data_IF_984072881054
#
_entry.id   IF_984072881054
#
_cell.length_a   1.000
_cell.length_b   1.000
_cell.length_c   1.000
_cell.angle_alpha   90.00
_cell.angle_beta   90.00
_cell.angle_gamma   90.00
#
_symmetry.space_group_name_H-M   'P 1'
#
loop_
_entity.id
_entity.type
_entity.pdbx_description
1 polymer ?
#
# COMPACT_ATOMS: atom_id res chain seq x y z
N UNK A 1 23.41 -21.50 -40.88
CA UNK A 1 23.54 -20.97 -39.96
C UNK A 1 22.16 -20.67 -39.14
N UNK A 2 22.24 -21.43 -37.79
CA UNK A 2 21.02 -21.05 -37.03
C UNK A 2 20.64 -19.95 -36.66
N UNK A 3 19.80 -18.89 -36.56
CA UNK A 3 20.14 -17.73 -35.67
C UNK A 3 19.98 -18.05 -34.13
N UNK A 4 21.01 -17.13 -33.90
CA UNK A 4 21.42 -16.88 -32.60
C UNK A 4 19.54 -16.77 -31.41
N UNK A 5 18.81 -16.81 -31.06
CA UNK A 5 17.62 -16.50 -30.58
C UNK A 5 18.46 -15.68 -29.07
N UNK A 6 18.60 -14.36 -29.38
CA UNK A 6 18.75 -13.75 -27.95
C UNK A 6 17.78 -14.02 -27.02
N UNK A 7 17.20 -14.32 -26.22
CA UNK A 7 16.58 -13.78 -24.87
C UNK A 7 16.62 -12.35 -24.71
N UNK A 8 15.62 -11.35 -25.63
CA UNK A 8 15.48 -10.59 -25.63
C UNK A 8 14.99 -9.84 -24.12
N UNK A 9 15.37 -10.33 -23.01
CA UNK A 9 14.94 -9.21 -21.52
C UNK A 9 15.38 -8.21 -21.75
N UNK A 10 14.09 -7.02 -22.42
CA UNK A 10 14.39 -5.84 -22.38
C UNK A 10 14.33 -5.05 -21.22
N UNK A 11 15.66 -5.01 -20.89
CA UNK A 11 15.97 -4.06 -19.22
C UNK A 11 15.30 -2.81 -19.26
N UNK A 12 14.63 -2.30 -20.18
CA UNK A 12 13.75 -0.71 -20.75
C UNK A 12 12.62 -1.31 -19.53
N UNK A 13 12.22 -2.60 -20.01
CA UNK A 13 10.54 -2.69 -19.16
C UNK A 13 10.35 -2.56 -17.59
N UNK A 14 11.54 -3.48 -16.83
CA UNK A 14 11.82 -3.19 -15.86
C UNK A 14 12.15 -1.51 -15.11
N UNK A 15 12.65 -0.55 -16.24
CA UNK A 15 12.94 0.82 -15.94
C UNK A 15 11.87 1.62 -16.25
N UNK A 16 11.17 1.51 -16.73
CA UNK A 16 9.51 1.86 -16.98
C UNK A 16 8.36 1.43 -16.06
N UNK A 17 9.04 0.16 -15.48
CA UNK A 17 8.12 -0.30 -14.43
C UNK A 17 8.64 0.36 -13.05
N UNK A 18 10.02 0.55 -12.88
CA UNK A 18 10.40 1.39 -11.89
C UNK A 18 10.09 3.03 -11.66
N UNK A 19 10.24 3.76 -13.20
CA UNK A 19 9.24 5.31 -13.68
C UNK A 19 8.17 5.36 -12.85
N UNK A 20 7.41 3.99 -13.32
CA UNK A 20 5.82 4.45 -12.62
C UNK A 20 5.59 4.05 -11.29
N UNK A 21 6.78 3.46 -10.65
CA UNK A 21 6.37 3.35 -9.47
C UNK A 21 6.68 4.27 -8.95
N UNK A 22 8.05 5.23 -8.86
CA UNK A 22 8.39 6.27 -8.73
C UNK A 22 7.24 7.54 -8.79
N UNK A 23 7.04 7.14 -10.06
CA UNK A 23 5.64 8.51 -10.04
C UNK A 23 4.61 7.99 -9.80
N UNK A 24 4.24 6.85 -9.01
CA UNK A 24 2.89 6.64 -8.24
C UNK A 24 2.89 7.25 -6.88
N UNK A 25 4.41 7.14 -6.10
CA UNK A 25 4.56 7.39 -5.05
C UNK A 25 4.53 9.01 -4.89
N UNK A 26 5.47 9.79 -6.12
CA UNK A 26 5.00 11.11 -6.10
C UNK A 26 3.93 11.64 -6.26
N UNK A 27 2.77 11.29 -6.85
CA UNK A 27 1.69 11.29 -6.86
C UNK A 27 0.66 11.08 -6.12
N UNK A 28 0.82 10.29 -4.99
CA UNK A 28 -0.04 10.29 -3.54
C UNK A 28 0.46 11.02 -2.73
N UNK A 29 1.93 11.21 -2.69
CA UNK A 29 2.60 12.30 -1.71
C UNK A 29 2.18 13.50 -1.91
N UNK A 30 2.05 14.09 -3.46
CA UNK A 30 1.49 15.32 -4.03
C UNK A 30 0.12 15.47 -3.18
N UNK A 31 -0.56 14.77 -3.90
CA UNK A 31 -2.29 14.29 -3.91
C UNK A 31 -2.42 14.82 -2.13
N UNK A 32 -1.95 13.85 -1.19
CA UNK A 32 -2.52 13.84 0.21
C UNK A 32 -1.38 15.11 0.91
N UNK A 33 -0.86 15.55 0.61
CA UNK A 33 -0.33 16.43 0.96
C UNK A 33 -1.03 17.76 0.77
N UNK A 34 -1.35 18.11 -0.30
CA UNK A 34 -2.11 18.80 -0.69
C UNK A 34 -3.64 18.94 0.24
N UNK A 35 -4.17 17.70 0.47
CA UNK A 35 -5.56 17.28 1.73
C UNK A 35 -5.35 17.67 2.85
N UNK A 36 -3.85 17.58 2.93
CA UNK A 36 -3.18 17.81 4.68
C UNK A 36 -3.50 19.27 4.54
N UNK A 37 -3.02 20.33 3.55
CA UNK A 37 -2.60 21.87 4.27
C UNK A 37 -4.30 21.69 3.92
N UNK A 38 -5.00 21.59 2.82
CA UNK A 38 -6.32 22.48 2.55
C UNK A 38 -7.44 22.12 3.84
N UNK A 39 -7.32 20.87 4.38
CA UNK A 39 -7.92 20.59 5.95
C UNK A 39 -7.64 21.30 7.28
N UNK A 40 -6.58 21.94 6.87
CA UNK A 40 -6.52 23.12 8.29
C UNK A 40 -7.30 23.92 8.34
N UNK A 41 -8.02 24.71 7.39
CA UNK A 41 -8.86 25.44 6.60
C UNK A 41 -10.41 24.84 7.50
N UNK A 42 -10.34 23.19 7.71
CA UNK A 42 -11.67 22.87 8.36
C UNK A 42 -11.50 22.68 9.80
N UNK A 43 -10.66 23.08 10.59
CA UNK A 43 -10.46 23.30 11.91
C UNK A 43 -11.98 23.23 12.72
N UNK A 44 -12.21 22.27 13.60
CA UNK A 44 -13.23 22.53 14.47
C UNK A 44 -14.87 22.46 13.98
N UNK A 45 -14.58 21.60 12.36
CA UNK A 45 -15.81 21.71 11.99
C UNK A 45 -16.80 20.84 11.96
N UNK A 46 -16.74 19.63 12.90
CA UNK A 46 -17.52 19.11 13.77
C UNK A 46 -17.97 19.47 14.90
N UNK A 47 -17.39 20.56 15.30
CA UNK A 47 -18.54 21.56 16.61
C UNK A 47 -17.73 21.13 18.11
N UNK A 48 -18.42 21.47 18.87
CA UNK A 48 -17.91 21.12 20.50
C UNK A 48 -19.14 20.21 21.01
N UNK A 49 -20.29 20.21 21.10
CA UNK A 49 -21.69 19.66 20.96
C UNK A 49 -21.56 18.25 21.36
N UNK A 50 -22.06 17.28 21.70
CA UNK A 50 -21.68 15.72 22.37
C UNK A 50 -21.59 15.19 21.23
N UNK A 51 -22.39 15.68 20.60
CA UNK A 51 -22.31 14.74 18.67
C UNK A 51 -21.79 15.45 18.04
N UNK A 52 -20.95 16.11 18.01
CA UNK A 52 -19.72 17.16 17.21
C UNK A 52 -18.58 16.30 17.89
N UNK A 53 -18.84 16.63 18.91
CA UNK A 53 -16.89 15.92 19.67
C UNK A 53 -16.98 14.42 19.28
N UNK A 54 -17.92 13.18 19.23
CA UNK A 54 -17.78 11.97 19.23
C UNK A 54 -17.89 12.21 18.04
N UNK A 55 -18.41 12.87 16.53
CA UNK A 55 -17.48 12.23 15.39
C UNK A 55 -16.09 12.98 14.87
N UNK A 56 -16.34 14.29 15.60
CA UNK A 56 -14.83 14.99 15.14
C UNK A 56 -13.00 13.78 15.40
N UNK A 57 -13.73 13.36 16.65
CA UNK A 57 -12.77 12.13 17.53
C UNK A 57 -12.57 11.14 16.66
N UNK A 58 -13.69 10.69 15.87
CA UNK A 58 -13.84 9.53 15.46
C UNK A 58 -13.04 10.04 14.10
N UNK A 59 -13.82 10.91 13.48
CA UNK A 59 -13.29 11.59 12.23
C UNK A 59 -11.67 11.61 11.93
N UNK A 60 -10.91 11.98 13.12
CA UNK A 60 -9.56 12.11 12.73
C UNK A 60 -9.04 11.35 13.29
N UNK A 61 -8.96 10.35 14.21
CA UNK A 61 -8.75 8.83 13.99
C UNK A 61 -8.38 8.31 12.53
N UNK A 62 -9.87 8.45 12.04
CA UNK A 62 -9.65 7.91 10.30
C UNK A 62 -9.01 8.76 9.16
N UNK A 63 -9.14 9.97 9.67
CA UNK A 63 -7.99 10.84 8.68
C UNK A 63 -6.67 10.04 8.89
N UNK A 64 -6.35 10.40 10.27
CA UNK A 64 -4.99 9.74 10.90
C UNK A 64 -4.42 8.44 10.41
N UNK A 65 -5.72 6.81 10.10
CA UNK A 65 -5.32 5.93 9.78
C UNK A 65 -4.91 5.85 8.05
N UNK A 66 -5.84 6.85 7.60
CA UNK A 66 -5.79 6.92 6.26
C UNK A 66 -4.60 7.74 6.00
N UNK A 67 -3.75 8.91 6.42
CA UNK A 67 -2.60 8.78 6.02
C UNK A 67 -1.19 8.08 6.24
N UNK A 68 -1.65 7.42 7.21
CA UNK A 68 -0.42 6.41 7.62
C UNK A 68 -0.27 5.41 6.44
N UNK A 69 -1.59 4.62 6.36
CA UNK A 69 -1.81 4.10 5.14
C UNK A 69 -1.42 4.53 3.37
N UNK A 70 -1.46 6.02 3.66
CA UNK A 70 -1.05 6.51 1.98
C UNK A 70 0.45 6.61 2.08
N UNK A 71 1.14 7.13 3.71
CA UNK A 71 2.09 6.99 3.50
C UNK A 71 3.28 5.73 3.67
N UNK A 72 2.60 4.19 3.92
CA UNK A 72 3.28 2.88 3.86
C UNK A 72 3.00 2.46 2.33
N UNK A 73 1.95 2.74 1.69
CA UNK A 73 1.73 2.19 0.39
C UNK A 73 2.97 3.29 -0.57
N UNK A 74 3.23 4.70 -0.31
CA UNK A 74 4.30 5.52 -0.71
C UNK A 74 5.50 4.63 -0.60
N UNK A 75 5.83 4.17 0.84
CA UNK A 75 7.09 3.71 0.71
C UNK A 75 6.84 2.17 0.23
N UNK A 76 6.09 1.44 0.02
CA UNK A 76 5.95 0.30 -0.90
C UNK A 76 6.41 0.48 -2.39
N UNK A 77 5.60 1.48 -2.68
CA UNK A 77 6.03 2.15 -4.09
C UNK A 77 7.65 2.38 -4.09
N UNK A 78 8.36 3.09 -3.58
CA UNK A 78 9.23 3.68 -3.89
C UNK A 78 10.57 2.38 -3.33
N UNK A 79 9.76 1.44 -2.67
CA UNK A 79 10.88 0.17 -2.65
C UNK A 79 10.77 -0.75 -3.85
N UNK A 80 9.60 -0.67 -4.66
CA UNK A 80 9.47 -1.43 -6.00
C UNK A 80 10.20 -0.94 -6.58
N UNK A 81 9.87 0.14 -6.83
CA UNK A 81 11.14 1.06 -7.91
C UNK A 81 12.61 0.74 -7.88
N UNK A 82 13.28 0.77 -6.28
CA UNK A 82 14.13 0.18 -6.76
C UNK A 82 14.76 -1.12 -7.01
N UNK A 83 13.69 -1.80 -6.83
CA UNK A 83 13.79 -3.40 -7.35
C UNK A 83 13.63 -3.20 -8.56
N UNK A 84 12.57 -2.71 -9.29
CA UNK A 84 12.99 -2.65 -10.83
C UNK A 84 14.16 -2.07 -11.21
N UNK A 85 14.33 -0.87 -10.82
CA UNK A 85 16.13 -1.01 -11.06
C UNK A 85 16.41 -1.82 -11.10
N UNK A 86 16.89 -2.00 -10.10
CA UNK A 86 18.13 -3.47 -9.97
C UNK A 86 17.59 -5.11 -10.67
N UNK A 87 16.56 -4.98 -10.69
CA UNK A 87 16.00 -6.08 -12.15
C UNK A 87 16.74 -5.72 -13.17
N UNK A 88 15.97 -4.69 -13.37
CA UNK A 88 16.94 -4.02 -15.11
C UNK A 88 18.48 -3.90 -15.07
N UNK A 89 19.08 -3.14 -13.99
CA UNK A 89 20.23 -3.44 -14.06
C UNK A 89 21.05 -4.76 -14.40
N UNK A 90 20.06 -6.12 -13.43
CA UNK A 90 21.20 -7.12 -13.74
C UNK A 90 20.87 -7.79 -15.15
N UNK A 91 19.85 -7.71 -15.62
CA UNK A 91 19.56 -7.76 -17.42
C UNK A 91 20.36 -7.27 -18.10
N UNK A 92 20.47 -5.53 -18.15
CA UNK A 92 21.41 -5.22 -18.63
C UNK A 92 22.84 -5.73 -19.00
N UNK A 93 23.31 -5.83 -17.82
CA UNK A 93 24.85 -6.11 -17.31
C UNK A 93 24.56 -7.64 -17.72
N UNK A 94 23.84 -8.45 -17.60
CA UNK A 94 23.93 -10.33 -18.20
C UNK A 94 24.02 -10.22 -20.01
N UNK A 95 23.18 -9.25 -20.65
CA UNK A 95 23.11 -9.01 -21.98
C UNK A 95 24.35 -8.42 -22.52
N UNK A 96 24.92 -7.49 -21.74
CA UNK A 96 26.38 -7.02 -22.09
C UNK A 96 27.22 -7.45 -22.28
N UNK A 97 27.75 -8.44 -21.02
CA UNK A 97 28.38 -9.20 -21.00
C UNK A 97 28.29 -10.48 -21.67
N UNK A 98 27.16 -10.97 -22.24
CA UNK A 98 27.17 -12.02 -23.49
C UNK A 98 27.59 -11.43 -24.65
N UNK A 99 27.51 -10.24 -24.80
CA UNK A 99 28.03 -9.60 -26.07
C UNK A 99 29.39 -9.42 -26.81
N UNK A 100 29.45 -10.50 -27.32
CA UNK A 100 31.19 -10.99 -28.02
C UNK A 100 31.50 -9.65 -28.54
N UNK A 101 32.89 -9.06 -28.18
CA UNK A 101 33.71 -7.99 -28.65
C UNK A 101 33.64 -6.35 -28.09
N UNK A 102 32.64 -6.80 -27.25
CA UNK A 102 32.27 -5.23 -26.53
C UNK A 102 32.30 -4.83 -25.56
N UNK A 103 33.15 -4.09 -26.10
CA UNK A 103 34.33 -3.84 -24.45
C UNK A 103 33.98 -2.24 -24.26
N UNK A 104 32.29 -1.73 -24.81
CA UNK A 104 31.99 -0.09 -24.28
C UNK A 104 31.63 0.24 -22.77
N UNK A 105 31.68 0.65 -21.93
CA UNK A 105 30.81 1.12 -20.35
C UNK A 105 29.71 0.88 -21.08
N UNK A 106 28.87 0.17 -19.87
CA UNK A 106 27.65 0.23 -20.38
C UNK A 106 27.39 1.77 -19.66
N UNK A 107 26.36 2.35 -19.96
CA UNK A 107 25.38 3.68 -18.98
C UNK A 107 24.30 2.94 -18.41
N UNK A 108 24.17 3.01 -16.94
CA UNK A 108 23.09 2.16 -16.08
C UNK A 108 22.31 3.62 -15.53
N UNK A 109 20.95 3.33 -15.60
CA UNK A 109 19.97 4.73 -15.21
C UNK A 109 20.27 5.16 -13.83
N UNK A 110 20.41 6.38 -13.15
CA UNK A 110 20.01 7.00 -11.72
C UNK A 110 19.33 5.86 -11.10
N UNK A 111 19.39 5.72 -9.85
CA UNK A 111 17.96 5.16 -8.61
C UNK A 111 17.21 6.57 -8.79
N UNK A 112 15.63 5.67 -8.83
CA UNK A 112 14.64 6.81 -9.04
C UNK A 112 14.89 7.47 -7.30
N UNK A 113 13.89 8.84 -7.26
CA UNK A 113 13.55 9.81 -6.85
C UNK A 113 12.69 9.40 -5.28
N UNK A 114 13.18 9.00 -4.34
CA UNK A 114 12.01 8.55 -3.69
C UNK A 114 10.96 9.87 -3.46
N UNK A 115 9.84 9.26 -2.32
CA UNK A 115 8.69 10.53 -2.55
C UNK A 115 8.96 10.83 -0.82
N UNK A 116 8.74 12.46 -1.10
CA UNK A 116 8.55 12.99 0.48
C UNK A 116 7.62 12.48 1.36
N UNK A 117 7.13 11.63 2.49
CA UNK A 117 6.43 11.46 3.26
C UNK A 117 5.14 12.61 3.37
N UNK A 118 4.30 12.18 3.71
CA UNK A 118 3.01 12.99 3.56
C UNK A 118 3.01 13.43 5.44
N UNK A 119 3.00 14.95 5.41
CA UNK A 119 3.34 15.32 6.53
C UNK A 119 2.33 16.74 7.14
N UNK A 120 1.22 16.63 8.29
CA UNK A 120 1.68 16.37 9.17
C UNK A 120 0.78 14.84 8.88
N UNK A 121 1.09 13.60 9.82
CA UNK A 121 -0.32 12.52 9.73
C UNK A 121 -1.38 12.90 10.79
N UNK A 122 -1.19 13.57 11.33
CA UNK A 122 -2.04 13.93 12.36
C UNK A 122 -2.95 15.54 12.02
N UNK A 123 -3.79 15.52 11.50
CA UNK A 123 -4.65 17.25 10.77
C UNK A 123 -4.91 18.06 12.26
N UNK A 124 -5.18 19.28 12.07
CA UNK A 124 -6.29 20.11 12.89
C UNK A 124 -7.25 19.53 12.99
N UNK A 125 -7.96 19.40 14.68
CA UNK A 125 -8.61 18.54 15.03
C UNK A 125 -10.26 19.57 14.46
N UNK A 126 -10.93 18.35 13.76
CA UNK A 126 -12.30 18.62 13.64
C UNK A 126 -13.24 18.65 14.81
N UNK A 127 -12.86 18.31 15.76
CA UNK A 127 -13.82 19.01 17.27
C UNK A 127 -13.18 20.41 17.55
N UNK A 128 -14.12 20.88 18.31
CA UNK A 128 -14.12 22.49 18.68
C UNK A 128 -15.18 23.17 18.30
N UNK A 129 -14.94 24.61 18.92
CA UNK A 129 -16.33 25.55 18.87
C UNK A 129 -15.83 25.88 17.94
N UNK A 130 -16.61 26.08 16.61
CA UNK A 130 -17.04 26.58 15.62
C UNK A 130 -17.40 28.14 15.73
N UNK A 131 -16.93 28.92 14.71
CA UNK A 131 -16.83 30.62 14.55
C UNK A 131 -19.10 30.85 14.27
N UNK A 132 -19.26 29.81 13.27
CA UNK A 132 -19.94 29.88 11.71
C UNK A 132 -21.27 29.11 12.29
N UNK A 133 -21.25 28.09 13.13
CA UNK A 133 -22.75 27.25 13.56
C UNK A 133 -23.81 28.21 14.47
N UNK A 134 -25.22 27.46 14.53
CA UNK A 134 -25.80 27.43 15.43
C UNK A 134 -25.50 27.51 16.65
N UNK A 135 -25.84 28.64 18.01
CA UNK A 135 -25.17 28.60 18.88
C UNK A 135 -26.20 28.85 19.66
N UNK A 136 -26.80 27.86 20.81
CA UNK A 136 -27.53 28.38 22.06
C UNK A 136 -26.82 29.01 22.96
N UNK A 137 -28.06 29.63 23.70
CA UNK A 137 -27.73 30.89 24.79
C UNK A 137 -27.73 29.60 25.98
N UNK A 138 -26.61 29.77 27.06
CA UNK A 138 -26.67 28.84 28.22
C UNK A 138 -27.82 28.72 29.02
N UNK A 139 -28.86 29.86 28.90
CA UNK A 139 -30.28 29.35 29.40
C UNK A 139 -31.08 28.04 28.58
N UNK A 140 -30.71 28.13 27.29
CA UNK A 140 -31.68 27.33 26.61
C UNK A 140 -30.68 26.31 26.58
N UNK A 141 -29.70 26.04 26.66
CA UNK A 141 -28.49 24.89 27.00
C UNK A 141 -28.87 24.04 27.70
N UNK A 142 -29.43 24.98 29.63
CA UNK A 142 -29.61 24.53 30.83
C UNK A 142 -31.04 24.00 30.78
N UNK A 143 -31.91 24.31 30.13
CA UNK A 143 -33.38 24.01 29.83
C UNK A 143 -33.26 23.12 28.98
N UNK A 144 -32.79 22.77 27.99
CA UNK A 144 -32.93 21.35 27.30
C UNK A 144 -32.27 20.49 27.57
N UNK A 145 -30.94 21.03 28.57
CA UNK A 145 -30.30 19.44 29.59
C UNK A 145 -29.52 19.50 28.37
N UNK A 146 -28.87 19.57 27.02
CA UNK A 146 -28.04 19.15 25.79
C UNK A 146 -27.42 19.93 25.13
N UNK A 147 -26.17 20.28 24.60
CA UNK A 147 -25.86 21.28 24.03
C UNK A 147 -26.11 20.97 22.76
N UNK A 148 -26.31 22.19 21.77
CA UNK A 148 -27.36 22.51 20.24
C UNK A 148 -26.13 22.04 19.42
N UNK A 149 -26.45 21.69 18.01
CA UNK A 149 -25.30 21.46 17.40
C UNK A 149 -24.48 22.53 16.42
N UNK A 150 -23.43 22.51 16.61
CA UNK A 150 -22.66 23.80 16.35
C UNK A 150 -21.69 23.92 15.38
N UNK A 151 -21.70 22.50 14.57
CA UNK A 151 -20.59 22.55 13.92
C UNK A 151 -20.86 22.97 12.58
N UNK A 152 -19.87 23.10 11.75
CA UNK A 152 -19.47 24.46 10.45
C UNK A 152 -19.90 23.51 9.38
N UNK A 153 -21.40 23.44 8.92
CA UNK A 153 -21.27 22.48 7.33
C UNK A 153 -20.86 23.35 5.99
N UNK A 154 -20.67 24.21 5.90
CA UNK A 154 -19.43 25.01 5.09
C UNK A 154 -18.12 24.21 5.28
N UNK A 155 -17.74 24.31 5.85
CA UNK A 155 -16.34 23.34 6.65
C UNK A 155 -16.21 21.98 6.03
N UNK A 156 -17.27 21.17 6.66
CA UNK A 156 -17.70 19.91 6.37
C UNK A 156 -18.09 19.88 4.80
N UNK A 157 -18.67 20.72 4.14
CA UNK A 157 -19.08 20.63 2.71
C UNK A 157 -17.39 20.66 1.94
N UNK A 158 -16.89 21.77 2.45
CA UNK A 158 -15.22 21.14 1.88
C UNK A 158 -14.17 20.63 2.32
N UNK A 159 -14.54 20.07 3.73
CA UNK A 159 -13.28 18.95 3.80
C UNK A 159 -14.06 17.43 2.93
N UNK A 160 -15.54 17.02 2.82
CA UNK A 160 -15.75 16.41 1.64
C UNK A 160 -15.25 16.24 0.28
N UNK A 161 -15.87 17.75 0.13
CA UNK A 161 -14.62 18.20 -1.48
C UNK A 161 -13.61 17.62 -1.95
N UNK A 162 -12.64 18.18 -0.66
CA UNK A 162 -11.18 17.56 -0.86
C UNK A 162 -10.84 16.07 -1.06
N UNK A 163 -11.91 15.38 0.11
CA UNK A 163 -11.71 13.95 -0.15
C UNK A 163 -12.37 12.97 -1.58
N UNK A 164 -12.83 13.39 -1.80
CA UNK A 164 -13.35 13.06 -3.17
C UNK A 164 -12.81 13.51 -4.56
N UNK A 165 -11.93 14.94 -4.26
CA UNK A 165 -10.58 15.25 -5.17
C UNK A 165 -9.89 14.61 -5.17
N UNK A 166 -9.08 13.99 -4.18
CA UNK A 166 -7.96 12.71 -3.93
C UNK A 166 -8.60 11.96 -4.33
N UNK A 167 -9.70 10.77 -3.95
CA UNK A 167 -10.03 9.65 -4.25
C UNK A 167 -10.04 10.02 -6.07
N UNK A 168 -10.72 10.74 -6.26
CA UNK A 168 -10.71 10.42 -8.06
C UNK A 168 -9.29 10.66 -8.58
N UNK A 169 -8.53 11.65 -8.21
CA UNK A 169 -7.00 11.82 -8.52
C UNK A 169 -6.59 10.56 -8.54
N UNK A 170 -6.39 9.85 -7.49
CA UNK A 170 -5.75 8.30 -7.28
C UNK A 170 -5.76 7.73 -8.00
N UNK A 171 -7.48 7.34 -8.76
CA UNK A 171 -7.88 6.49 -9.90
C UNK A 171 -7.58 7.44 -10.65
N UNK A 172 -7.59 8.12 -10.98
CA UNK A 172 -7.47 8.68 -12.47
C UNK A 172 -6.06 9.07 -12.92
N UNK A 173 -4.91 9.15 -12.49
CA UNK A 173 -3.80 9.47 -12.30
C UNK A 173 -2.99 7.97 -11.68
N UNK A 174 -2.65 7.92 -10.09
CA UNK A 174 -2.11 7.09 -9.67
C UNK A 174 -2.07 5.43 -10.35
N UNK A 175 -3.53 4.88 -10.10
CA UNK A 175 -3.79 3.83 -10.54
C UNK A 175 -3.28 3.69 -12.07
N UNK A 176 -3.72 4.58 -12.73
CA UNK A 176 -3.76 4.71 -14.10
C UNK A 176 -2.31 4.31 -14.93
N UNK A 177 -1.42 4.88 -13.90
CA UNK A 177 0.04 4.52 -14.29
C UNK A 177 0.44 3.33 -13.96
N UNK A 178 0.09 2.53 -13.12
CA UNK A 178 0.17 1.28 -12.32
C UNK A 178 -0.13 0.31 -13.68
N UNK A 179 -1.56 0.56 -13.87
CA UNK A 179 -2.26 -0.40 -14.91
C UNK A 179 -1.27 -0.49 -16.36
N UNK A 180 -0.63 0.82 -16.99
CA UNK A 180 0.01 1.10 -17.66
C UNK A 180 1.18 0.39 -18.12
N UNK A 181 2.17 0.31 -17.05
CA UNK A 181 3.56 -0.29 -16.40
C UNK A 181 3.65 -1.78 -16.33
N UNK A 182 2.24 -2.11 -15.66
CA UNK A 182 1.61 -3.83 -15.44
C UNK A 182 1.40 -4.48 -17.04
N UNK A 183 0.75 -3.52 -17.92
CA UNK A 183 0.76 -4.04 -19.37
C UNK A 183 2.28 -4.47 -19.88
N UNK A 184 2.87 -3.23 -19.65
CA UNK A 184 4.21 -3.13 -20.45
C UNK A 184 5.23 -4.47 -20.08
N UNK A 185 5.05 -4.56 -18.60
CA UNK A 185 5.51 -5.80 -17.68
C UNK A 185 5.26 -7.62 -18.35
N UNK A 186 3.60 -7.60 -18.60
CA UNK A 186 3.21 -8.37 -19.21
C UNK A 186 3.80 -9.10 -20.77
N UNK A 187 4.44 -8.04 -21.27
CA UNK A 187 5.83 -8.17 -22.63
C UNK A 187 6.58 -9.01 -22.47
N UNK A 188 6.79 -9.40 -21.02
CA UNK A 188 8.70 -10.08 -20.94
C UNK A 188 8.08 -11.27 -20.15
N UNK A 189 8.45 -12.24 -21.41
CA UNK A 189 8.63 -13.86 -20.67
C UNK A 189 9.51 -14.38 -19.93
N UNK A 190 9.38 -13.97 -18.81
CA UNK A 190 10.43 -14.10 -17.82
C UNK A 190 9.67 -14.56 -16.10
N UNK A 191 10.18 -16.21 -15.71
CA UNK A 191 9.26 -16.37 -14.28
C UNK A 191 9.11 -15.14 -13.18
N UNK A 192 10.36 -14.88 -13.18
CA UNK A 192 10.69 -13.36 -12.72
C UNK A 192 9.40 -11.94 -12.34
N UNK A 193 9.06 -11.82 -13.50
CA UNK A 193 8.12 -11.09 -13.82
C UNK A 193 6.56 -11.40 -13.80
N UNK A 194 6.08 -12.78 -13.58
CA UNK A 194 5.27 -13.32 -13.20
C UNK A 194 5.10 -12.49 -11.76
N UNK A 195 5.50 -13.02 -11.37
CA UNK A 195 6.11 -12.57 -9.35
C UNK A 195 5.91 -11.12 -9.30
N UNK A 196 6.42 -10.18 -10.46
CA UNK A 196 6.42 -8.67 -10.32
C UNK A 196 5.15 -8.32 -10.55
N UNK A 197 4.21 -8.69 -11.43
CA UNK A 197 2.87 -8.22 -12.05
C UNK A 197 1.96 -8.95 -11.23
N UNK A 198 2.49 -9.93 -10.07
CA UNK A 198 1.43 -9.86 -9.26
C UNK A 198 1.31 -8.64 -7.75
N UNK A 199 2.62 -8.30 -8.00
CA UNK A 199 2.89 -7.53 -6.48
C UNK A 199 2.29 -6.15 -7.23
N UNK A 200 2.41 -5.78 -8.57
CA UNK A 200 1.75 -4.63 -8.91
C UNK A 200 0.00 -4.47 -8.60
N UNK A 201 -0.42 -5.57 -9.32
CA UNK A 201 -1.65 -5.81 -9.24
C UNK A 201 -2.35 -5.89 -7.63
N UNK A 202 -1.16 -6.45 -6.86
CA UNK A 202 -1.75 -6.17 -5.44
C UNK A 202 -1.48 -4.43 -4.94
N UNK A 203 -0.49 -3.87 -5.21
CA UNK A 203 -0.32 -2.03 -5.15
C UNK A 203 -1.51 -1.55 -5.95
N UNK A 204 -1.93 -1.79 -6.88
CA UNK A 204 -3.38 -1.19 -7.68
C UNK A 204 -4.68 -1.46 -7.04
N UNK A 205 -4.80 -2.42 -6.33
CA UNK A 205 -5.80 -2.78 -5.21
C UNK A 205 -5.77 -2.26 -4.13
N UNK A 206 -4.61 -1.83 -3.89
CA UNK A 206 -4.34 -1.24 -1.83
C UNK A 206 -4.45 0.40 -3.06
N UNK A 207 -4.18 0.98 -4.26
CA UNK A 207 -4.48 2.01 -4.56
C UNK A 207 -5.71 1.91 -4.48
N UNK A 208 -6.59 1.30 -5.18
CA UNK A 208 -8.47 1.46 -5.14
C UNK A 208 -8.76 1.59 -3.73
N UNK A 209 -7.99 0.54 -2.97
CA UNK A 209 -8.54 0.52 -1.15
C UNK A 209 -8.47 1.46 -0.80
N UNK A 210 -7.28 2.64 -1.09
CA UNK A 210 -7.29 4.09 -0.45
C UNK A 210 -8.07 5.46 -1.13
N UNK A 211 -8.14 4.95 -2.63
CA UNK A 211 -9.21 5.78 -2.97
C UNK A 211 -11.20 5.69 -2.02
N UNK A 212 -11.22 4.51 -2.18
CA UNK A 212 -12.44 4.08 -1.32
C UNK A 212 -12.50 4.76 0.11
N UNK A 213 -11.36 4.44 0.79
CA UNK A 213 -11.12 5.04 2.45
C UNK A 213 -11.47 6.81 1.87
N UNK A 214 -10.89 7.04 0.98
CA UNK A 214 -11.05 8.78 1.24
C UNK A 214 -11.94 9.08 0.86
N UNK A 215 -13.36 8.16 -0.33
CA UNK A 215 -14.42 8.35 -0.54
C UNK A 215 -15.55 8.60 1.09
N UNK A 216 -15.11 7.50 1.67
CA UNK A 216 -15.61 6.94 2.78
C UNK A 216 -15.73 7.74 4.11
N UNK A 217 -14.62 8.89 4.68
CA UNK A 217 -14.03 10.11 4.99
C UNK A 217 -15.05 11.47 4.03
N UNK A 218 -14.62 11.00 2.93
CA UNK A 218 -16.15 12.27 1.70
C UNK A 218 -17.47 11.97 2.93
N UNK A 219 -17.85 10.62 2.52
CA UNK A 219 -19.18 10.62 3.20
C UNK A 219 -19.57 10.77 4.23
N UNK A 220 -19.17 10.46 5.13
CA UNK A 220 -19.06 11.08 6.73
C UNK A 220 -18.44 12.05 6.97
N UNK A 221 -18.45 13.33 6.26
CA UNK A 221 -18.66 14.26 6.23
C UNK A 221 -19.92 14.96 5.74
N UNK A 222 -20.55 14.29 4.54
CA UNK A 222 -21.53 14.83 4.17
C UNK A 222 -23.22 13.77 4.88
N UNK A 223 -22.89 12.74 5.68
CA UNK A 223 -23.63 12.37 6.65
C UNK A 223 -23.99 13.29 7.93
N UNK A 224 -22.88 13.89 8.09
CA UNK A 224 -22.75 14.51 9.60
C UNK A 224 -23.16 16.18 9.29
N UNK A 225 -23.28 16.91 7.78
CA UNK A 225 -23.73 17.15 7.84
C UNK A 225 -25.01 17.90 7.59
N UNK A 226 -25.13 16.73 6.60
CA UNK A 226 -26.84 16.63 6.28
C UNK A 226 -27.70 16.11 7.58
N UNK A 227 -26.85 15.87 8.39
CA UNK A 227 -27.73 15.20 10.09
C UNK A 227 -27.78 16.85 10.69
N UNK A 228 -27.17 17.78 10.70
CA UNK A 228 -27.00 19.09 11.46
C UNK A 228 -27.90 20.27 10.66
N UNK A 229 -27.60 19.99 9.02
CA UNK A 229 -28.42 20.57 8.64
C UNK A 229 -30.41 20.75 8.95
N UNK A 230 -30.33 18.87 9.20
CA UNK A 230 -31.83 18.59 9.09
C UNK A 230 -32.17 18.89 10.23
N UNK A 231 -31.49 18.74 11.57
CA UNK A 231 -32.32 19.48 12.58
C UNK A 231 -32.10 20.70 12.73
N UNK A 232 -30.97 21.49 12.06
CA UNK A 232 -31.26 23.17 12.34
C UNK A 232 -32.53 23.13 11.16
N UNK A 233 -33.01 22.47 10.17
CA UNK A 233 -34.50 22.87 9.86
C UNK A 233 -35.66 22.35 10.68
N UNK A 234 -35.42 21.41 11.27
CA UNK A 234 -36.71 20.77 12.19
C UNK A 234 -36.76 21.93 13.58
N UNK A 235 -35.85 22.43 13.76
CA UNK A 235 -35.95 23.30 14.69
C UNK A 235 -36.37 24.62 14.48
N UNK A 236 -36.62 25.34 13.13
CA UNK A 236 -37.22 26.46 12.48
C UNK A 236 -38.61 26.55 12.87
N UNK A 237 -39.35 25.55 12.35
CA UNK A 237 -40.72 25.98 12.00
C UNK A 237 -41.24 25.29 13.90
N UNK A 238 -40.69 24.75 14.99
CA UNK A 238 -41.14 24.80 16.36
C UNK A 238 -40.91 26.19 16.76
N UNK A 239 -39.71 26.71 16.35
CA UNK A 239 -39.64 28.25 16.96
C UNK A 239 -40.41 29.23 16.26
N UNK A 240 -40.96 29.17 15.32
CA UNK A 240 -42.02 30.07 14.70
C UNK A 240 -43.67 29.65 14.86
N UNK A 241 -44.06 28.64 15.17
CA UNK A 241 -44.97 28.23 15.89
C UNK A 241 -44.72 28.78 17.58
N UNK A 242 -44.01 28.31 18.45
CA UNK A 242 -43.63 28.94 19.45
C UNK A 242 -44.36 30.47 19.74
N UNK A 243 -43.70 31.40 18.48
CA UNK A 243 -43.55 32.72 18.39
C UNK A 243 -45.38 33.38 18.44
N UNK A 244 -46.01 32.39 17.76
CA UNK A 244 -47.38 32.40 17.45
C UNK A 244 -48.51 32.31 18.65
N UNK A 245 -48.14 31.35 19.54
CA UNK A 245 -48.34 30.89 20.76
C UNK A 245 -48.11 31.66 21.90
N UNK A 246 -46.93 32.34 22.17
CA UNK A 246 -46.83 32.95 23.04
C UNK A 246 -47.21 34.56 23.18
N UNK A 247 -47.74 35.04 21.40
CA UNK A 247 -48.18 36.16 21.44
C UNK A 247 -47.19 37.19 21.45
N UNK A 248 -45.87 36.89 20.90
CA UNK A 248 -44.88 37.92 20.75
C UNK A 248 -44.23 37.79 19.69
N UNK A 249 -44.10 39.21 19.12
CA UNK A 249 -43.41 39.27 17.94
C UNK A 249 -41.63 38.71 18.14
N UNK A 250 -41.97 37.43 18.09
CA UNK A 250 -40.67 36.57 18.57
C UNK A 250 -39.75 35.61 17.35
N UNK A 251 -40.06 35.89 16.36
CA UNK A 251 -39.24 35.04 15.44
C UNK A 251 -37.82 35.57 15.61
N UNK A 252 -37.51 36.88 15.96
CA UNK A 252 -36.48 37.46 16.02
C UNK A 252 -35.99 37.37 17.02
N UNK A 253 -36.55 37.36 17.87
CA UNK A 253 -36.01 36.82 19.87
C UNK A 253 -35.74 35.58 20.14
N UNK A 254 -36.44 34.39 19.96
CA UNK A 254 -36.51 33.10 20.02
C UNK A 254 -35.09 32.58 18.94
N UNK A 255 -34.92 33.54 17.80
CA UNK A 255 -33.94 33.57 17.06
C UNK A 255 -32.63 33.51 17.99
N UNK A 256 -32.82 34.96 18.42
CA UNK A 256 -31.96 35.53 19.11
C UNK A 256 -31.49 34.39 20.65
N UNK A 257 -32.28 33.65 21.06
CA UNK A 257 -31.67 32.60 22.07
C UNK A 257 -30.57 31.46 20.94
N UNK A 258 -30.75 31.73 19.85
CA UNK A 258 -29.90 30.91 18.69
C UNK A 258 -28.94 32.20 18.04
N UNK A 259 -27.88 32.17 19.13
CA UNK A 259 -26.95 33.19 17.96
C UNK A 259 -26.41 32.93 17.11
N UNK A 260 -27.34 33.31 15.84
CA UNK A 260 -26.53 33.42 14.69
C UNK A 260 -25.87 34.54 14.08
N UNK A 261 -24.70 34.48 14.83
CA UNK A 261 -23.84 35.56 13.97
C UNK A 261 -24.54 37.01 14.07
N UNK A 262 -24.43 37.09 15.98
CA UNK A 262 -23.99 38.70 16.58
C UNK A 262 -25.96 39.41 16.94
N UNK A 263 -26.58 38.87 17.28
CA UNK A 263 -27.61 38.91 18.05
C UNK A 263 -27.64 39.26 19.67
N UNK A 264 -27.39 40.72 19.91
CA UNK A 264 -27.37 40.97 21.49
C UNK A 264 -28.64 40.84 22.02
N UNK A 265 -28.85 39.86 23.45
CA UNK A 265 -29.80 39.53 23.96
C UNK A 265 -30.07 40.37 24.89
N UNK A 266 -31.78 40.89 24.74
CA UNK A 266 -32.54 42.18 25.74
C UNK A 266 -32.71 40.62 26.87
N UNK A 267 -31.50 41.09 27.80
CA UNK A 267 -32.05 40.50 29.05
C UNK A 267 -32.65 41.21 29.92
N UNK A 268 -33.88 40.27 30.37
CA UNK A 268 -34.89 40.54 31.50
C UNK A 268 -36.38 40.90 31.70
N UNK A 269 -37.15 39.92 30.92
CA UNK A 269 -38.53 39.93 30.28
C UNK A 269 -39.12 38.35 31.20
N UNK A 270 -40.39 38.08 31.75
CA UNK A 270 -40.78 37.54 31.95
C UNK A 270 -41.03 36.68 30.93
N UNK A 271 -41.47 37.39 29.68
CA UNK A 271 -41.83 36.94 28.51
C UNK A 271 -40.34 35.43 27.65
N UNK A 272 -39.13 36.21 28.08
CA UNK A 272 -37.82 35.46 27.54
C UNK A 272 -37.40 34.47 28.34
N UNK A 273 -37.78 34.35 29.42
CA UNK A 273 -37.87 33.19 30.49
C UNK A 273 -39.07 32.12 29.74
N UNK A 274 -40.08 32.39 29.65
CA UNK A 274 -41.23 31.73 29.43
C UNK A 274 -41.09 30.82 27.86
N UNK A 275 -40.22 31.77 26.59
CA UNK A 275 -39.76 31.36 25.52
C UNK A 275 -38.92 30.39 25.52
N UNK A 276 -37.78 30.45 26.55
CA UNK A 276 -36.39 29.36 26.40
C UNK A 276 -36.93 28.19 26.99
N UNK A 277 -37.77 28.53 28.10
CA UNK A 277 -38.50 27.14 28.61
C UNK A 277 -39.08 26.39 27.91
N UNK A 278 -40.01 26.73 26.87
CA UNK A 278 -40.90 26.19 25.96
C UNK A 278 -40.08 25.87 24.76
N UNK A 279 -39.30 26.31 24.18
CA UNK A 279 -37.99 26.39 22.99
C UNK A 279 -37.40 24.98 23.88
N UNK A 280 -36.86 24.78 24.75
CA UNK A 280 -36.09 23.86 25.07
C UNK A 280 -36.77 22.27 25.53
N UNK A 281 -38.04 22.69 25.77
CA UNK A 281 -39.17 21.48 25.71
C UNK A 281 -39.29 20.80 24.65
N UNK A 282 -39.23 21.62 23.71
CA UNK A 282 -39.80 21.00 22.23
C UNK A 282 -38.68 20.33 21.37
N UNK A 283 -37.29 21.40 21.81
CA UNK A 283 -36.02 21.16 20.40
C UNK A 283 -35.85 19.73 21.24
N UNK A 284 -35.79 19.55 22.42
CA UNK A 284 -35.25 18.39 23.30
C UNK A 284 -35.28 17.41 22.98
N UNK A 285 -36.55 16.48 21.92
CA UNK A 285 -36.93 15.47 21.57
C UNK A 285 -35.88 15.54 19.90
N UNK A 286 -35.83 16.91 19.10
CA UNK A 286 -35.31 16.64 18.07
C UNK A 286 -33.43 16.36 18.20
N UNK A 287 -33.17 17.32 19.05
CA UNK A 287 -31.79 17.00 19.67
C UNK A 287 -31.06 15.73 20.26
N UNK A 288 -31.87 14.52 20.87
CA UNK A 288 -32.19 13.40 21.15
C UNK A 288 -32.06 12.58 20.41
N UNK A 289 -32.75 12.78 19.32
CA UNK A 289 -33.12 11.92 18.06
C UNK A 289 -31.74 11.78 16.89
N UNK A 290 -31.38 13.41 17.09
CA UNK A 290 -30.20 13.25 16.28
C UNK A 290 -28.55 12.88 17.16
N UNK A 291 -28.73 12.87 18.17
CA UNK A 291 -27.61 12.24 19.70
C UNK A 291 -27.91 10.64 19.18
N UNK A 292 -29.01 10.25 18.96
CA UNK A 292 -28.86 8.95 18.74
C UNK A 292 -28.87 8.34 17.34
N UNK A 293 -28.82 9.19 16.34
CA UNK A 293 -28.42 8.47 15.15
C UNK A 293 -26.88 8.79 14.57
N UNK A 294 -26.11 9.71 15.42
CA UNK A 294 -24.96 10.42 15.58
C UNK A 294 -24.17 8.92 15.68
N UNK A 295 -24.15 7.79 16.56
CA UNK A 295 -23.30 6.61 16.61
C UNK A 295 -23.33 5.64 15.22
N UNK A 296 -24.62 6.16 14.45
CA UNK A 296 -24.65 5.46 13.47
C UNK A 296 -24.06 5.87 11.98
N UNK A 297 -23.26 7.14 12.09
CA UNK A 297 -23.00 8.16 11.25
C UNK A 297 -21.20 7.30 11.53
N UNK A 298 -20.56 6.73 12.14
CA UNK A 298 -19.55 6.60 12.90
C UNK A 298 -18.97 5.02 11.83
N UNK A 299 -18.23 6.10 11.02
CA UNK A 299 -17.38 5.16 9.46
C UNK A 299 -16.75 4.14 10.12
N UNK A 300 -16.66 3.63 11.54
CA UNK A 300 -14.93 2.58 11.90
C UNK A 300 -15.37 1.75 10.58
N UNK A 301 -16.82 0.61 11.03
CA UNK A 301 -16.76 -0.22 9.63
C UNK A 301 -16.21 0.16 8.51
N UNK A 302 -17.02 1.08 8.03
CA UNK A 302 -16.88 1.58 6.35
C UNK A 302 -15.22 1.72 5.90
N UNK A 303 -14.35 2.73 6.86
CA UNK A 303 -13.30 3.28 6.65
C UNK A 303 -12.23 2.49 7.07
N UNK A 304 -12.01 1.77 8.42
CA UNK A 304 -10.93 1.30 9.27
C UNK A 304 -10.72 0.16 8.78
N UNK A 305 -11.58 -0.75 8.04
CA UNK A 305 -10.79 -1.89 7.46
C UNK A 305 -9.60 -2.04 6.38
N UNK A 306 -9.89 -0.75 5.04
CA UNK A 306 -9.08 -0.63 4.69
C UNK A 306 -7.52 0.19 4.22
N UNK A 307 -7.40 1.29 5.09
CA UNK A 307 -6.30 1.55 5.87
C UNK A 307 -5.24 0.59 6.45
N UNK A 308 -6.42 -0.32 7.12
CA UNK A 308 -5.19 -1.35 7.60
C UNK A 308 -4.93 -2.51 7.36
N UNK A 309 -5.88 -3.16 5.79
CA UNK A 309 -5.44 -3.25 4.82
C UNK A 309 -4.32 -3.00 4.31
N UNK A 310 -4.00 -1.76 4.01
CA UNK A 310 -3.23 -0.81 2.94
C UNK A 310 -1.60 -1.35 3.64
N UNK A 311 -1.67 -0.80 5.10
CA UNK A 311 -0.91 -1.24 5.63
C UNK A 311 0.09 -2.14 6.12
N UNK A 312 -0.86 -3.52 6.33
CA UNK A 312 -0.37 -4.80 6.46
C UNK A 312 0.24 -4.72 5.22
N UNK A 313 -0.86 -5.22 3.79
CA UNK A 313 -0.02 -5.82 2.81
C UNK A 313 0.88 -5.12 2.13
N UNK A 314 1.52 -3.35 2.76
CA UNK A 314 1.90 -2.88 1.87
C UNK A 314 3.96 -2.73 2.74
N UNK A 315 2.96 -3.42 4.34
CA UNK A 315 4.25 -4.19 5.27
C UNK A 315 5.01 -5.25 4.66
N UNK A 316 4.01 -6.45 4.30
CA UNK A 316 4.12 -7.54 3.39
C UNK A 316 5.31 -7.92 2.40
N UNK A 317 5.01 -6.64 1.75
CA UNK A 317 5.57 -6.57 0.29
C UNK A 317 7.08 -6.03 0.86
N UNK A 318 7.30 -4.86 1.43
CA UNK A 318 7.93 -4.67 1.87
C UNK A 318 9.26 -5.51 2.51
N UNK A 319 8.69 -6.52 3.67
CA UNK A 319 9.18 -7.61 4.00
C UNK A 319 9.72 -8.70 3.39
N UNK A 320 8.80 -9.13 2.02
CA UNK A 320 9.45 -10.25 1.23
C UNK A 320 10.56 -9.67 0.08
N UNK A 321 10.42 -8.08 0.10
CA UNK A 321 11.76 -7.63 -0.91
C UNK A 321 12.85 -7.50 0.49
N UNK A 322 12.71 -7.24 1.13
CA UNK A 322 14.16 -7.40 2.12
C UNK A 322 14.11 -8.49 2.45
N UNK A 323 13.90 -9.55 2.79
CA UNK A 323 14.34 -10.86 2.43
C UNK A 323 14.88 -11.14 1.46
N UNK A 324 14.86 -10.81 -0.07
CA UNK A 324 15.04 -11.40 -0.89
C UNK A 324 16.11 -10.63 -1.12
N UNK A 325 16.34 -9.31 -0.53
CA UNK A 325 17.80 -8.73 -0.74
C UNK A 325 19.06 -8.77 0.06
N UNK A 326 18.00 -9.25 1.28
CA UNK A 326 19.00 -9.74 2.59
C UNK A 326 20.02 -11.12 1.72
N UNK A 327 19.18 -12.00 1.53
CA UNK A 327 19.70 -13.56 0.56
C UNK A 327 20.17 -13.15 -0.50
N UNK A 328 20.58 -12.19 -0.92
CA UNK A 328 21.49 -11.42 -2.32
C UNK A 328 22.68 -10.91 -1.73
N UNK A 329 22.56 -9.73 -0.48
CA UNK A 329 23.73 -9.19 0.27
C UNK A 329 24.30 -9.91 1.23
N UNK A 330 24.12 -11.28 1.70
CA UNK A 330 25.32 -12.02 2.75
C UNK A 330 26.24 -12.43 1.97
N UNK A 331 27.48 -12.57 1.91
CA UNK A 331 28.65 -12.83 1.68
C UNK A 331 28.82 -14.64 2.24
N UNK A 332 28.36 -15.48 1.38
CA UNK A 332 28.28 -16.77 1.85
C UNK A 332 29.93 -17.32 2.15
N UNK A 333 30.39 -17.61 3.42
CA UNK A 333 32.17 -17.73 3.98
C UNK A 333 32.64 -18.36 2.41
N UNK A 334 33.64 -17.66 1.91
CA UNK A 334 34.57 -18.01 1.08
C UNK A 334 35.51 -19.42 1.88
N UNK A 335 35.43 -20.19 0.86
CA UNK A 335 35.94 -21.46 1.02
C UNK A 335 36.72 -21.38 -0.60
N UNK A 336 38.29 -21.05 -0.41
CA UNK A 336 38.86 -20.33 -1.95
C UNK A 336 39.30 -22.20 -2.70
N UNK A 337 38.72 -22.21 -3.68
CA UNK A 337 39.60 -22.68 -5.31
C UNK A 337 40.18 -23.70 -5.30
N UNK A 338 40.99 -24.29 -6.37
CA UNK A 338 40.53 -23.60 -7.94
C UNK A 338 40.28 -24.25 -8.95
N UNK A 339 39.71 -23.53 -10.12
CA UNK A 339 39.24 -23.80 -11.53
C UNK A 339 40.13 -24.93 -12.05
N UNK A 340 39.15 -25.32 -13.35
CA UNK A 340 39.43 -25.69 -15.04
C UNK A 340 40.15 -26.79 -14.76
N UNK A 341 39.89 -28.14 -14.96
CA UNK A 341 40.17 -29.44 -15.65
C UNK A 341 40.17 -30.58 -14.01
N UNK A 342 40.49 -30.31 -13.04
CA UNK A 342 40.05 -31.13 -12.29
C UNK A 342 38.52 -31.58 -11.29
N UNK A 343 39.03 -33.13 -10.72
CA UNK A 343 37.87 -33.81 -10.56
C UNK A 343 36.85 -32.75 -9.36
N UNK A 344 35.47 -32.50 -9.49
CA UNK A 344 34.91 -31.96 -8.79
C UNK A 344 34.50 -32.55 -7.47
N UNK A 345 34.47 -31.05 -6.78
CA UNK A 345 34.19 -31.03 -5.02
C UNK A 345 32.70 -32.05 -4.85
N UNK A 346 33.35 -33.02 -4.17
CA UNK A 346 32.22 -34.34 -3.94
C UNK A 346 31.95 -35.30 -4.68
N UNK A 347 33.04 -35.36 -5.63
CA UNK A 347 32.98 -36.34 -6.69
C UNK A 347 34.10 -37.62 -5.78
N UNK A 348 33.46 -38.66 -6.17
CA UNK A 348 34.07 -39.51 -5.10
C UNK A 348 35.54 -40.60 -6.42
N UNK A 349 36.61 -40.88 -5.94
CA UNK A 349 37.78 -41.31 -6.46
C UNK A 349 37.81 -42.37 -7.92
N UNK A 350 36.51 -43.35 -7.42
CA UNK A 350 36.19 -43.54 -8.57
C UNK A 350 35.30 -43.05 -10.04
N UNK A 351 34.85 -42.25 -9.64
CA UNK A 351 34.17 -41.69 -10.70
C UNK A 351 34.44 -40.89 -11.57
N UNK A 352 34.01 -41.26 -12.93
CA UNK A 352 34.69 -40.52 -14.15
C UNK A 352 33.85 -39.60 -14.92
N UNK A 353 34.31 -38.53 -15.61
CA UNK A 353 33.88 -37.43 -16.05
C UNK A 353 33.30 -38.05 -17.19
N UNK A 354 31.86 -38.06 -17.39
CA UNK A 354 31.15 -37.89 -18.99
C UNK A 354 30.28 -36.96 -19.60
N UNK A 355 30.27 -36.19 -20.72
CA UNK A 355 29.75 -35.85 -21.19
C UNK A 355 28.00 -35.82 -20.92
N UNK A 356 26.99 -35.09 -20.52
CA UNK A 356 25.71 -35.21 -20.25
C UNK A 356 25.10 -35.40 -21.72
N UNK A 357 24.01 -36.15 -21.29
CA UNK A 357 23.41 -36.59 -22.37
C UNK A 357 22.42 -36.03 -23.35
N UNK A 358 22.58 -34.72 -23.04
CA UNK A 358 21.82 -33.63 -23.79
C UNK A 358 23.28 -32.80 -24.66
N UNK A 359 24.80 -33.52 -24.10
CA UNK A 359 25.42 -32.35 -24.80
C UNK A 359 25.91 -30.93 -23.98
N UNK A 360 25.56 -30.85 -22.99
CA UNK A 360 25.91 -29.58 -22.05
C UNK A 360 26.07 -30.36 -20.67
N UNK A 361 27.22 -29.69 -20.87
CA UNK A 361 28.08 -29.50 -19.28
C UNK A 361 28.96 -30.98 -18.94
N UNK A 362 29.18 -31.55 -17.50
CA UNK A 362 29.95 -32.97 -17.47
C UNK A 362 29.03 -33.44 -16.49
N UNK A 363 29.11 -34.70 -16.62
CA UNK A 363 28.18 -35.62 -15.51
C UNK A 363 29.67 -36.25 -14.90
N UNK A 364 29.98 -36.23 -13.63
CA UNK A 364 30.59 -37.37 -13.05
C UNK A 364 29.72 -38.12 -11.59
N UNK A 365 29.76 -39.63 -11.92
CA UNK A 365 28.69 -40.75 -11.20
C UNK A 365 29.23 -41.77 -10.86
N UNK A 366 29.25 -42.77 -10.01
CA UNK A 366 29.13 -43.60 -9.50
C UNK A 366 29.08 -44.74 -10.73
N UNK A 367 30.03 -45.44 -10.79
CA UNK A 367 30.94 -46.62 -11.86
C UNK A 367 29.22 -47.47 -12.59
N UNK A 368 29.19 -47.90 -13.57
CA UNK A 368 27.81 -48.65 -13.47
C UNK A 368 26.43 -48.18 -12.92
N UNK A 369 26.43 -46.94 -12.74
CA UNK A 369 25.03 -46.57 -12.35
C UNK A 369 24.21 -45.83 -13.73
N UNK A 370 24.83 -45.47 -14.87
CA UNK A 370 24.19 -45.34 -15.84
C UNK A 370 24.16 -46.38 -16.50
N UNK A 371 24.62 -47.81 -16.41
CA UNK A 371 24.26 -48.21 -17.40
C UNK A 371 23.38 -49.74 -16.95
N UNK A 372 23.73 -49.68 -15.89
CA UNK A 372 22.90 -50.76 -15.02
C UNK A 372 21.71 -50.29 -14.43
N UNK A 373 21.23 -49.33 -14.24
CA UNK A 373 20.29 -48.53 -14.06
C UNK A 373 18.57 -49.21 -15.01
N UNK A 374 17.94 -49.33 -14.13
CA UNK A 374 16.45 -49.85 -15.10
C UNK A 374 15.37 -48.49 -15.35
N UNK A 375 15.69 -47.79 -14.67
CA UNK A 375 14.53 -46.16 -14.88
C UNK A 375 15.73 -45.37 -15.17
N UNK A 376 14.90 -43.69 -15.27
CA UNK A 376 15.85 -42.65 -14.97
C UNK A 376 16.64 -41.92 -13.88
N UNK A 377 15.82 -42.39 -12.84
CA UNK A 377 16.08 -42.18 -11.68
C UNK A 377 17.60 -42.99 -10.95
N UNK A 378 17.27 -44.39 -11.27
CA UNK A 378 18.49 -45.25 -10.90
C UNK A 378 19.87 -45.23 -11.51
N UNK A 379 19.63 -44.34 -13.48
CA UNK A 379 20.86 -44.05 -14.26
C UNK A 379 21.46 -42.69 -13.74
N UNK A 380 20.59 -42.02 -12.83
CA UNK A 380 20.99 -40.59 -12.60
C UNK A 380 21.52 -40.63 -10.96
N UNK A 381 21.28 -41.82 -10.23
CA UNK A 381 21.75 -41.81 -9.01
C UNK A 381 23.34 -41.53 -8.67
N UNK A 382 23.36 -41.18 -7.46
CA UNK A 382 25.24 -40.81 -7.15
C UNK A 382 25.77 -39.51 -8.47
N UNK A 383 25.16 -38.85 -8.13
CA UNK A 383 25.92 -37.76 -9.66
C UNK A 383 25.86 -36.87 -9.07
N UNK A 384 26.89 -36.16 -10.14
CA UNK A 384 27.42 -34.41 -9.43
C UNK A 384 27.12 -34.16 -11.17
N UNK A 385 26.24 -33.26 -11.63
CA UNK A 385 26.39 -32.23 -12.83
C UNK A 385 26.80 -31.40 -12.89
N UNK A 386 27.69 -30.80 -13.43
CA UNK A 386 28.63 -29.46 -13.90
C UNK A 386 27.72 -28.92 -15.31
N UNK A 387 27.18 -28.04 -15.43
CA UNK A 387 26.52 -27.30 -16.25
C UNK A 387 27.11 -26.18 -17.09
N UNK A 388 26.98 -26.17 -18.01
CA UNK A 388 27.89 -25.07 -18.98
C UNK A 388 26.78 -23.39 -18.73
N UNK A 389 26.98 -22.47 -18.62
CA UNK A 389 26.46 -21.30 -18.67
C UNK A 389 25.24 -21.00 -19.53
N UNK A 390 24.32 -20.95 -18.91
CA UNK A 390 23.33 -19.99 -19.59
C UNK A 390 22.40 -18.58 -18.82
N UNK A 391 20.91 -18.31 -19.15
CA UNK A 391 21.03 -16.82 -19.23
C UNK A 391 20.45 -16.66 -17.42
N UNK A 392 19.87 -17.50 -16.74
CA UNK A 392 19.83 -17.71 -15.48
C UNK A 392 21.13 -18.45 -14.65
N UNK A 393 21.73 -18.76 -15.13
CA UNK A 393 23.47 -18.61 -14.07
C UNK A 393 24.32 -18.75 -15.47
N UNK A 394 25.31 -18.01 -15.62
CA UNK A 394 25.67 -17.12 -16.28
C UNK A 394 27.18 -17.82 -16.34
N UNK A 395 27.92 -18.12 -15.32
CA UNK A 395 28.83 -18.93 -14.87
C UNK A 395 28.27 -20.60 -14.84
N UNK A 396 27.31 -20.87 -15.35
CA UNK A 396 26.58 -22.29 -15.05
C UNK A 396 26.33 -22.47 -13.65
N UNK A 397 25.54 -24.01 -13.57
CA UNK A 397 25.44 -24.63 -11.73
C UNK A 397 25.70 -25.63 -11.91
N UNK A 398 25.47 -26.48 -10.74
CA UNK A 398 25.96 -27.75 -10.34
C UNK A 398 24.52 -28.40 -10.05
N UNK A 399 23.91 -29.72 -9.96
CA UNK A 399 23.33 -30.61 -9.75
C UNK A 399 23.76 -31.65 -8.96
N UNK A 400 23.18 -32.05 -7.74
CA UNK A 400 23.43 -33.16 -7.05
C UNK A 400 22.09 -34.24 -6.97
N UNK A 401 22.80 -35.59 -7.07
CA UNK A 401 21.78 -36.47 -7.20
C UNK A 401 21.63 -37.68 -6.28
N UNK A 402 21.16 -37.68 -5.21
CA UNK A 402 21.54 -39.05 -4.36
C UNK A 402 21.44 -40.66 -4.26
N UNK A 403 21.65 -41.43 -3.84
CA UNK A 403 21.68 -43.06 -3.80
C UNK A 403 20.55 -43.49 -4.68
N UNK A 404 19.22 -42.50 -4.43
CA UNK A 404 17.76 -42.75 -4.89
C UNK A 404 17.83 -41.78 -6.55
N UNK A 405 18.84 -41.08 -7.14
CA UNK A 405 18.32 -40.30 -8.17
C UNK A 405 17.43 -39.05 -7.73
N UNK A 406 17.36 -38.44 -6.42
CA UNK A 406 16.68 -37.34 -6.02
C UNK A 406 17.23 -36.03 -6.06
N UNK A 407 17.00 -35.26 -6.79
CA UNK A 407 17.78 -33.67 -6.80
C UNK A 407 17.76 -32.86 -5.51
N UNK A 408 18.91 -32.66 -5.46
CA UNK A 408 18.92 -32.29 -3.81
C UNK A 408 19.34 -30.94 -3.73
N UNK A 409 18.74 -29.83 -3.01
CA UNK A 409 18.85 -28.21 -2.92
C UNK A 409 20.31 -28.04 -2.50
N UNK A 410 20.66 -26.97 -1.92
CA UNK A 410 21.84 -26.30 -1.37
C UNK A 410 21.73 -26.45 0.07
N UNK A 411 20.55 -27.11 1.17
CA UNK A 411 20.84 -27.91 2.05
C UNK A 411 20.92 -29.51 2.26
N UNK A 412 21.16 -30.03 1.09
CA UNK A 412 21.17 -31.47 0.94
C UNK A 412 19.85 -32.26 1.27
N UNK A 413 18.70 -31.39 0.92
CA UNK A 413 17.33 -32.14 1.04
C UNK A 413 16.82 -32.42 -0.39
N UNK A 414 16.05 -33.55 -0.86
CA UNK A 414 15.33 -34.47 -2.18
C UNK A 414 14.58 -32.80 -2.17
N UNK A 415 14.46 -32.19 -3.61
CA UNK A 415 14.23 -31.40 -4.21
C UNK A 415 13.20 -31.82 -5.71
N UNK A 416 12.58 -30.92 -6.30
CA UNK A 416 11.62 -31.17 -7.83
C UNK A 416 12.82 -31.15 -8.63
N UNK A 417 12.59 -31.87 -9.72
CA UNK A 417 13.93 -32.21 -10.94
C UNK A 417 13.82 -30.57 -11.42
N UNK A 418 12.80 -29.94 -11.73
CA UNK A 418 12.94 -28.56 -12.47
C UNK A 418 12.88 -27.34 -11.32
N UNK A 419 13.32 -27.73 -10.24
CA UNK A 419 13.33 -26.57 -9.25
C UNK A 419 14.38 -25.59 -9.03
N UNK A 420 14.68 -24.53 -9.35
CA UNK A 420 15.48 -23.71 -9.20
C UNK A 420 16.81 -23.63 -7.71
N UNK A 421 15.64 -24.56 -6.53
CA UNK A 421 16.12 -24.76 -5.91
C UNK A 421 17.44 -26.10 -5.67
N UNK A 422 17.30 -27.00 -6.92
CA UNK A 422 18.16 -27.84 -6.99
C UNK A 422 19.32 -27.89 -8.14
N UNK A 423 19.37 -26.04 -8.46
CA UNK A 423 20.55 -25.69 -9.40
C UNK A 423 21.32 -25.00 -8.50
N UNK A 424 22.49 -25.57 -8.25
CA UNK A 424 23.59 -24.53 -7.12
C UNK A 424 24.38 -24.08 -8.52
N UNK A 425 24.00 -22.51 -7.88
CA UNK A 425 24.89 -21.47 -9.27
C UNK A 425 26.60 -21.66 -9.01
N UNK A 426 27.10 -21.44 -9.95
CA UNK A 426 28.85 -21.56 -9.91
C UNK A 426 29.13 -20.04 -9.83
N UNK A 427 30.08 -19.60 -9.17
CA UNK A 427 30.67 -18.51 -9.31
C UNK A 427 31.68 -18.65 -10.45
N UNK A 428 31.96 -17.15 -10.60
CA UNK A 428 32.82 -16.94 -11.69
C UNK A 428 34.10 -17.63 -11.38
N UNK A 429 34.81 -17.90 -10.68
CA UNK A 429 35.88 -18.49 -10.46
C UNK A 429 35.40 -20.05 -10.32
N UNK A 430 34.21 -20.22 -11.19
CA UNK A 430 33.91 -21.88 -10.94
C UNK A 430 34.04 -22.84 -10.31
N UNK A 431 33.46 -22.36 -9.03
CA UNK A 431 33.66 -23.13 -7.49
C UNK A 431 32.03 -22.89 -7.38
N UNK A 432 31.66 -23.63 -6.31
CA UNK A 432 30.13 -23.38 -6.23
C UNK A 432 30.30 -24.56 -4.68
N UNK A 433 29.29 -24.56 -3.88
CA UNK A 433 29.22 -25.24 -2.81
C UNK A 433 28.73 -26.61 -2.87
N UNK A 434 28.98 -27.35 -2.22
CA UNK A 434 28.83 -29.25 -1.70
C UNK A 434 27.53 -28.41 -0.84
N UNK A 435 26.35 -29.81 -0.91
CA UNK A 435 25.14 -30.04 0.10
C UNK A 435 25.56 -30.38 1.23
N UNK A 436 25.03 -30.12 2.47
CA UNK A 436 25.72 -31.00 3.49
C UNK A 436 24.89 -32.48 3.64
N UNK A 437 26.06 -33.27 3.73
CA UNK A 437 25.58 -34.73 4.19
C UNK A 437 25.53 -35.58 2.33
N UNK A 438 25.91 -34.50 1.82
CA UNK A 438 26.47 -35.02 -0.28
C UNK A 438 27.55 -36.65 0.49
#
# INVERSE_FOLDING_TARGET
>A
MAPVTVLKVDSEHFYFAATGCSAAAQRLSTGYQKVTSSLAGCVSMGGSDDAGSMWGTDYDAQVRDVLTAANDLILAFDNHARLFVQAGRNHALAEHGATLGDNSSLALPPDPESASPISPTNPASAVGQGNSGLQASQELIDEIGMPCPNGDVDKLAAAARLWDEVAQYIVDDAANVVSHFIEDLDQVRSPEVEFAIADCETLLSLLADLGDASRGLAQSCREHRDAIEETRYQIVPILDSLAIELGITVAVTVLAAFVSFGASAIAGSANVSRAIAAAGRLIRPVLTALHSKVPRFLARERVAERPARISKESQALRQKTQHQADNAAQPQKATTSPSAGGRPPGAKDDWVARTADNGKGTVWQRPGAAENGTNAAERRADSIRIMDGDGRYPNGYVRFTDEHGQYLDINGKPGPRNSPETHIPRNQDGSYPTPPGW
#
